data_IF_267737307660
#
_entry.id   IF_267737307660
#
_cell.length_a   1.000
_cell.length_b   1.000
_cell.length_c   1.000
_cell.angle_alpha   90.00
_cell.angle_beta   90.00
_cell.angle_gamma   90.00
#
_symmetry.space_group_name_H-M   'P 1'
#
loop_
_entity.id
_entity.type
_entity.pdbx_description
1 polymer ?
#
# COMPACT_ATOMS: atom_id res chain seq x y z
N UNK A 1 29.81 7.15 20.95
CA UNK A 1 29.78 6.05 20.62
C UNK A 1 29.68 5.29 18.97
N UNK A 2 28.55 5.89 19.07
CA UNK A 2 28.18 5.67 17.60
C UNK A 2 28.40 6.65 16.58
N UNK A 3 29.19 7.98 17.04
CA UNK A 3 29.12 8.54 15.97
C UNK A 3 31.34 8.75 15.43
N UNK A 4 31.80 8.17 16.75
CA UNK A 4 32.99 7.90 16.62
C UNK A 4 32.94 6.40 16.28
N UNK A 5 32.37 5.48 15.76
CA UNK A 5 32.25 4.00 15.29
C UNK A 5 31.19 4.10 14.46
N UNK A 6 31.15 4.88 13.32
CA UNK A 6 30.30 4.11 12.28
C UNK A 6 30.42 3.63 11.37
N UNK A 7 29.58 2.96 10.56
CA UNK A 7 29.45 1.73 9.70
C UNK A 7 29.66 2.95 8.39
N UNK A 8 30.67 2.54 7.25
CA UNK A 8 30.64 3.17 6.00
C UNK A 8 31.05 1.82 4.98
N UNK A 9 30.84 2.03 4.17
CA UNK A 9 31.37 1.39 2.75
C UNK A 9 32.62 2.23 2.29
N UNK A 10 33.52 1.33 2.44
CA UNK A 10 34.97 1.76 1.46
C UNK A 10 34.84 1.94 0.10
N UNK A 11 35.72 2.42 -0.55
CA UNK A 11 35.51 2.48 -2.09
C UNK A 11 36.14 1.08 -2.32
N UNK A 12 36.11 0.06 -2.10
CA UNK A 12 36.74 -0.84 -2.65
C UNK A 12 35.35 -1.76 -2.53
N UNK A 13 34.42 -1.38 -1.63
CA UNK A 13 32.80 -2.28 -1.46
C UNK A 13 32.94 -2.65 -0.10
N UNK A 14 34.19 -2.59 0.72
CA UNK A 14 34.00 -3.54 2.05
C UNK A 14 33.28 -2.94 3.48
N UNK A 15 32.43 -3.35 3.89
CA UNK A 15 32.04 -2.71 4.64
C UNK A 15 32.53 -2.27 6.24
N UNK A 16 33.17 -1.48 6.57
CA UNK A 16 34.19 -1.20 7.82
C UNK A 16 33.33 -0.37 8.91
N UNK A 17 33.96 -0.95 10.00
CA UNK A 17 33.36 0.32 11.35
C UNK A 17 34.62 1.51 11.31
N UNK A 18 34.11 2.26 11.40
CA UNK A 18 35.43 3.79 11.82
C UNK A 18 36.40 3.64 13.04
N UNK A 19 37.28 4.11 13.42
CA UNK A 19 37.97 3.53 14.78
C UNK A 19 37.78 1.70 15.36
N UNK A 20 37.83 0.78 14.69
CA UNK A 20 37.20 -0.33 14.84
C UNK A 20 38.23 -0.70 16.11
N UNK A 21 39.65 -0.37 16.14
CA UNK A 21 40.43 -0.68 17.56
C UNK A 21 39.57 -0.62 18.63
N UNK A 22 39.41 0.47 18.58
CA UNK A 22 39.08 1.15 20.43
C UNK A 22 37.48 0.81 20.79
N UNK A 23 37.08 0.02 19.60
CA UNK A 23 35.32 -0.76 20.28
C UNK A 23 34.89 -1.32 21.20
N UNK A 24 34.48 -1.08 21.80
CA UNK A 24 33.81 -1.74 23.08
C UNK A 24 33.08 -3.10 22.85
N UNK A 25 33.59 -4.14 23.79
CA UNK A 25 32.58 -5.73 23.65
C UNK A 25 31.05 -5.34 23.52
N UNK A 26 30.34 -4.37 23.62
CA UNK A 26 29.09 -4.25 23.50
C UNK A 26 28.41 -3.37 22.34
N UNK A 27 29.63 -2.75 21.31
CA UNK A 27 29.21 -2.13 20.50
C UNK A 27 28.11 -3.07 18.95
N UNK A 28 26.83 -4.24 19.85
CA UNK A 28 26.51 -4.35 19.21
C UNK A 28 24.96 -3.31 19.33
N UNK A 29 24.88 -2.98 20.44
CA UNK A 29 24.01 -2.27 21.68
C UNK A 29 23.75 -0.97 20.52
N UNK A 30 24.38 -0.27 20.49
CA UNK A 30 24.90 0.86 19.69
C UNK A 30 24.73 0.67 18.39
N UNK A 31 25.17 0.01 17.63
CA UNK A 31 25.64 -0.11 15.85
C UNK A 31 24.70 -1.13 15.21
N UNK A 32 24.52 -1.87 16.35
CA UNK A 32 23.59 -3.04 15.57
C UNK A 32 24.35 -4.17 15.18
N UNK A 33 23.26 -5.36 14.78
CA UNK A 33 23.91 -6.54 14.17
C UNK A 33 24.06 -6.42 13.03
N UNK A 34 25.43 -6.96 12.53
CA UNK A 34 25.79 -6.96 10.64
C UNK A 34 25.35 -7.51 10.09
N UNK A 35 24.53 -6.88 8.95
CA UNK A 35 23.48 -8.09 8.08
C UNK A 35 24.98 -8.49 6.93
N UNK A 36 24.33 -9.59 6.57
CA UNK A 36 25.03 -9.94 5.37
C UNK A 36 25.27 -8.61 3.91
N UNK A 37 26.60 -8.84 3.55
CA UNK A 37 26.96 -7.95 2.77
C UNK A 37 26.25 -7.15 1.07
N UNK A 38 25.58 -8.95 0.50
CA UNK A 38 24.51 -9.03 -0.25
C UNK A 38 23.24 -8.08 -0.11
N UNK A 39 22.72 -8.05 1.42
CA UNK A 39 21.65 -6.73 1.69
C UNK A 39 22.24 -5.62 2.16
N UNK A 40 23.11 -5.12 2.13
CA UNK A 40 23.63 -4.14 2.31
C UNK A 40 24.32 -2.97 0.81
N UNK A 41 24.79 -4.24 -0.28
CA UNK A 41 24.54 -3.94 -1.18
C UNK A 41 22.76 -3.21 -1.83
N UNK A 42 22.19 -4.13 -1.31
CA UNK A 42 20.18 -4.50 -1.96
C UNK A 42 20.23 -2.13 -1.56
N UNK A 43 20.82 -2.24 -0.24
CA UNK A 43 20.18 -0.97 0.35
C UNK A 43 21.06 -0.08 -0.23
N UNK A 44 22.31 0.35 -0.58
CA UNK A 44 23.26 1.06 -0.97
C UNK A 44 22.60 1.60 -2.89
N UNK A 45 22.13 0.49 -3.16
CA UNK A 45 21.89 0.52 -4.88
C UNK A 45 20.69 0.73 -4.57
N UNK A 46 19.37 1.09 -3.86
CA UNK A 46 18.64 1.41 -3.92
C UNK A 46 17.09 0.42 -4.17
N UNK A 47 17.45 -1.13 -3.98
CA UNK A 47 16.58 -1.88 -4.66
C UNK A 47 15.45 -2.10 -3.18
N UNK A 48 15.67 -1.81 -2.29
CA UNK A 48 14.98 -2.24 -1.19
C UNK A 48 15.19 -0.65 0.16
N UNK A 49 14.27 -0.31 0.93
CA UNK A 49 14.49 0.69 1.97
C UNK A 49 15.33 -0.26 3.07
N UNK A 50 15.73 0.88 3.76
CA UNK A 50 16.02 0.34 5.81
C UNK A 50 15.69 -0.42 6.78
N UNK A 51 14.04 -0.01 6.41
CA UNK A 51 12.85 -0.13 7.22
C UNK A 51 13.21 -1.57 7.79
N UNK A 52 12.74 -2.65 7.09
CA UNK A 52 12.89 -4.29 7.78
C UNK A 52 14.25 -4.37 8.23
N UNK A 53 15.23 -4.12 7.77
CA UNK A 53 16.69 -4.19 7.90
C UNK A 53 16.92 -4.04 9.07
N UNK A 54 16.78 -2.22 9.63
CA UNK A 54 16.57 -1.53 10.89
C UNK A 54 15.73 -2.50 11.93
N UNK A 55 15.12 -3.03 11.28
CA UNK A 55 14.00 -3.61 12.72
C UNK A 55 14.86 -5.41 12.83
N UNK A 56 15.77 -5.69 12.01
CA UNK A 56 16.24 -6.98 12.28
C UNK A 56 17.56 -6.58 13.03
N UNK A 57 18.56 -5.88 12.09
CA UNK A 57 19.40 -5.16 13.02
C UNK A 57 19.59 -4.76 13.92
N UNK A 58 18.79 -3.75 15.00
CA UNK A 58 18.62 -3.49 16.12
C UNK A 58 17.80 -4.61 16.87
N UNK A 59 17.27 -5.50 16.72
CA UNK A 59 16.56 -6.54 17.37
C UNK A 59 15.01 -5.42 17.50
N UNK A 60 14.31 -4.68 17.14
CA UNK A 60 13.47 -3.68 17.83
C UNK A 60 12.35 -3.28 16.67
N UNK A 61 11.48 -2.95 16.77
CA UNK A 61 10.37 -1.98 16.10
C UNK A 61 10.30 -0.89 16.91
N UNK A 62 10.02 -0.30 16.12
CA UNK A 62 9.65 1.30 17.20
C UNK A 62 8.96 2.10 16.40
N UNK A 63 7.70 1.89 17.13
CA UNK A 63 6.36 2.65 16.19
C UNK A 63 6.23 4.42 16.55
N UNK A 64 6.02 4.86 15.44
CA UNK A 64 6.61 6.47 15.94
C UNK A 64 5.22 7.61 15.77
N UNK A 65 5.70 8.17 16.53
CA UNK A 65 3.91 8.97 16.35
C UNK A 65 3.20 9.72 15.25
N UNK A 66 1.99 10.18 15.13
CA UNK A 66 1.16 10.58 14.13
C UNK A 66 1.76 11.80 13.76
N UNK A 67 1.36 12.32 12.81
CA UNK A 67 1.47 13.72 12.14
C UNK A 67 0.43 14.38 13.17
N UNK A 68 -0.56 13.81 13.36
CA UNK A 68 -1.10 14.81 14.19
C UNK A 68 -1.00 14.55 15.99
N UNK A 69 -0.11 13.97 16.38
CA UNK A 69 0.01 13.61 17.46
C UNK A 69 -0.95 13.10 18.12
N UNK A 70 -1.44 12.13 17.82
CA UNK A 70 -3.04 11.54 18.51
C UNK A 70 -2.56 9.96 18.48
N UNK A 71 -2.80 9.61 19.07
CA UNK A 71 -3.09 8.01 19.86
C UNK A 71 -4.70 7.74 19.68
N UNK A 72 -5.32 7.99 18.77
CA UNK A 72 -6.82 7.16 18.40
C UNK A 72 -6.55 5.91 18.45
N UNK A 73 -7.67 5.13 18.87
CA UNK A 73 -8.02 3.77 19.45
C UNK A 73 -7.78 3.33 18.19
N UNK A 74 -8.28 3.45 16.69
CA UNK A 74 -8.27 2.79 15.65
C UNK A 74 -6.24 2.47 15.42
N UNK A 75 -6.06 3.93 15.69
CA UNK A 75 -4.70 3.58 15.24
C UNK A 75 -3.70 3.02 16.16
N UNK A 76 -3.94 3.13 17.17
CA UNK A 76 -3.39 1.86 18.72
C UNK A 76 -3.71 0.74 18.07
N UNK A 77 -5.10 0.05 18.10
CA UNK A 77 -5.24 -1.31 17.39
C UNK A 77 -4.41 -1.52 15.85
N UNK A 78 -4.51 -0.53 14.97
CA UNK A 78 -4.03 -0.93 13.42
C UNK A 78 -2.63 -1.37 13.85
N UNK A 79 -1.98 -0.83 14.68
CA UNK A 79 -0.20 -0.77 14.60
C UNK A 79 0.26 -1.95 15.85
N UNK A 80 -0.81 -2.07 16.59
CA UNK A 80 -0.12 -2.87 17.35
C UNK A 80 -1.34 -4.41 17.03
N UNK A 81 -1.74 -5.07 16.38
CA UNK A 81 -2.61 -6.09 16.36
C UNK A 81 -3.36 -6.17 14.79
N UNK A 82 -3.37 -5.19 13.81
CA UNK A 82 -3.74 -5.51 12.42
C UNK A 82 -2.77 -5.62 11.89
N UNK A 83 -1.48 -4.74 11.53
CA UNK A 83 -0.37 -5.02 10.54
C UNK A 83 0.62 -5.56 11.16
N UNK A 84 0.65 -6.23 12.18
CA UNK A 84 1.52 -6.98 13.05
C UNK A 84 2.09 -7.90 11.83
N UNK A 85 1.26 -8.86 11.64
CA UNK A 85 1.08 -10.18 10.56
C UNK A 85 1.73 -9.40 9.42
N UNK A 86 2.20 -8.48 8.75
CA UNK A 86 2.70 -8.47 7.70
C UNK A 86 4.03 -7.55 7.73
N UNK A 87 4.16 -6.88 8.99
CA UNK A 87 6.04 -6.82 9.73
C UNK A 87 6.74 -8.65 10.15
N UNK A 88 5.88 -9.52 10.69
CA UNK A 88 6.08 -11.02 10.46
C UNK A 88 6.36 -11.39 9.51
N UNK A 89 5.57 -11.83 8.48
CA UNK A 89 5.65 -12.23 7.33
C UNK A 89 6.98 -11.18 6.14
N UNK A 90 7.04 -10.05 6.12
CA UNK A 90 7.93 -9.21 6.03
C UNK A 90 9.80 -9.97 6.50
N UNK A 91 9.76 -9.60 7.84
CA UNK A 91 11.11 -10.29 8.41
C UNK A 91 11.10 -11.99 8.37
N UNK A 92 10.01 -12.68 8.42
CA UNK A 92 10.13 -14.04 8.05
C UNK A 92 10.47 -14.06 6.80
N UNK A 93 10.21 -13.54 5.73
CA UNK A 93 10.95 -13.86 4.04
C UNK A 93 12.48 -13.94 4.42
N UNK A 94 13.31 -12.76 5.16
CA UNK A 94 14.61 -12.30 5.23
C UNK A 94 15.35 -13.51 5.78
N UNK A 95 14.80 -13.38 7.33
CA UNK A 95 15.55 -14.08 8.14
C UNK A 95 15.99 -15.41 7.69
N UNK A 96 15.44 -16.77 7.02
CA UNK A 96 15.94 -17.80 6.67
C UNK A 96 17.48 -17.75 6.03
N UNK A 97 17.60 -16.87 5.31
CA UNK A 97 18.85 -16.77 4.68
C UNK A 97 20.10 -15.73 5.83
N UNK A 98 19.53 -15.26 6.82
CA UNK A 98 20.87 -14.64 7.53
C UNK A 98 21.44 -15.24 8.06
N UNK A 99 22.15 -14.57 8.97
CA UNK A 99 22.96 -15.40 9.52
C UNK A 99 22.67 -16.09 10.88
N UNK A 100 22.63 -16.98 11.89
CA UNK A 100 22.55 -18.02 13.13
C UNK A 100 22.21 -16.96 14.33
N UNK A 101 22.53 -16.16 14.33
CA UNK A 101 22.20 -14.84 15.29
C UNK A 101 21.37 -14.50 15.08
N UNK A 102 21.31 -13.63 14.29
CA UNK A 102 20.30 -12.90 13.58
C UNK A 102 18.82 -13.82 13.82
N UNK A 103 19.11 -14.99 13.50
CA UNK A 103 17.99 -16.10 13.20
C UNK A 103 16.73 -16.07 14.77
N UNK A 104 18.14 -16.18 15.57
CA UNK A 104 17.72 -16.46 17.07
C UNK A 104 17.16 -15.46 17.90
N UNK A 105 17.75 -14.37 17.61
CA UNK A 105 17.60 -12.81 18.48
C UNK A 105 16.30 -12.49 17.90
N UNK A 106 15.34 -12.29 19.63
CA UNK A 106 14.06 -11.77 19.50
C UNK A 106 13.87 -10.63 19.17
N UNK A 107 12.94 -10.20 18.29
CA UNK A 107 12.66 -8.53 17.49
C UNK A 107 11.59 -8.13 18.56
N UNK A 108 11.63 -7.08 19.45
CA UNK A 108 11.04 -6.60 19.82
C UNK A 108 9.99 -5.57 19.40
N UNK A 109 8.33 -4.88 19.67
CA UNK A 109 7.91 -4.15 19.02
C UNK A 109 7.45 -3.35 20.56
N UNK A 110 7.79 -2.13 20.22
CA UNK A 110 7.66 -1.07 20.97
C UNK A 110 6.66 -0.06 20.65
N UNK A 111 5.96 0.73 21.08
CA UNK A 111 5.39 2.48 20.48
C UNK A 111 5.50 3.10 21.25
N UNK A 112 5.48 4.40 20.99
CA UNK A 112 5.18 6.54 21.84
C UNK A 112 4.23 6.22 22.83
N UNK A 113 2.97 5.69 22.39
CA UNK A 113 1.66 5.73 23.45
C UNK A 113 1.92 5.39 24.86
N UNK A 114 2.50 4.26 25.02
CA UNK A 114 2.87 3.16 26.13
C UNK A 114 3.79 2.69 26.39
N UNK A 115 4.84 3.00 27.66
CA UNK A 115 6.11 2.93 27.60
C UNK A 115 6.21 0.71 28.09
N UNK A 116 4.72 0.44 28.96
CA UNK A 116 4.73 -0.80 29.15
C UNK A 116 4.19 -1.62 27.97
N UNK A 117 3.62 -1.06 26.76
CA UNK A 117 3.62 -2.23 25.91
C UNK A 117 4.95 -2.52 25.07
N UNK A 118 4.64 -4.33 25.09
CA UNK A 118 6.04 -4.82 24.20
C UNK A 118 5.20 -6.10 23.59
N UNK A 119 5.60 -6.05 22.64
CA UNK A 119 5.15 -6.92 21.79
C UNK A 119 6.22 -7.83 21.16
N UNK A 120 6.29 -9.36 20.91
CA UNK A 120 7.52 -10.03 20.67
C UNK A 120 7.32 -10.43 19.36
N UNK A 121 7.46 -10.19 18.05
CA UNK A 121 7.41 -10.80 17.11
C UNK A 121 7.54 -12.37 16.31
N UNK A 122 6.81 -13.14 16.19
CA UNK A 122 6.94 -14.31 15.61
C UNK A 122 7.61 -13.83 14.11
N UNK A 123 8.57 -14.61 14.21
CA UNK A 123 9.61 -14.87 12.97
C UNK A 123 9.30 -16.64 12.11
N UNK A 124 8.65 -17.80 13.18
CA UNK A 124 8.56 -18.85 12.67
C UNK A 124 7.15 -18.82 12.24
N UNK A 125 6.51 -18.43 11.32
CA UNK A 125 5.35 -18.26 10.70
C UNK A 125 4.99 -19.77 9.91
N UNK A 126 3.99 -20.27 10.17
CA UNK A 126 3.40 -21.36 9.50
C UNK A 126 2.31 -21.41 9.32
N UNK A 127 2.17 -21.82 7.63
CA UNK A 127 3.12 -22.43 6.55
C UNK A 127 4.64 -20.63 6.44
N UNK A 128 5.51 -21.32 6.12
CA UNK A 128 6.57 -20.27 5.95
C UNK A 128 6.08 -19.42 4.42
N UNK A 129 6.39 -17.79 4.62
CA UNK A 129 5.96 -16.94 3.95
C UNK A 129 7.05 -17.64 2.31
N UNK A 130 8.44 -17.83 2.41
CA UNK A 130 9.03 -17.80 2.07
C UNK A 130 8.87 -19.40 1.08
N UNK A 131 8.10 -20.17 1.85
CA UNK A 131 7.60 -21.41 0.94
C UNK A 131 6.60 -20.96 0.23
N UNK A 132 5.39 -20.35 0.64
CA UNK A 132 4.16 -19.67 -0.09
C UNK A 132 4.37 -19.35 -1.35
N UNK A 133 5.80 -17.64 -1.09
CA UNK A 133 5.92 -17.26 -1.96
C UNK A 133 6.63 -17.98 -2.98
N UNK A 134 7.55 -18.57 -2.75
CA UNK A 134 8.34 -20.16 -4.05
C UNK A 134 7.45 -20.70 -4.75
N UNK A 135 6.15 -20.35 -4.67
CA UNK A 135 5.58 -21.34 -5.51
C UNK A 135 5.42 -20.60 -7.53
N UNK A 136 5.67 -19.33 -7.31
CA UNK A 136 5.50 -18.45 -7.81
C UNK A 136 6.96 -18.50 -9.28
N UNK A 137 6.88 -19.25 -10.88
CA UNK A 137 7.72 -19.45 -11.31
C UNK A 137 7.09 -19.04 -13.04
N UNK A 138 6.46 -17.50 -12.86
CA UNK A 138 5.77 -16.75 -14.32
C UNK A 138 7.04 -16.40 -15.24
N UNK A 139 7.38 -17.23 -16.52
CA UNK A 139 8.53 -16.18 -17.60
C UNK A 139 7.31 -15.12 -18.25
N UNK A 140 8.43 -14.50 -18.87
CA UNK A 140 8.24 -13.65 -19.64
C UNK A 140 7.16 -14.11 -21.03
N UNK A 141 7.42 -15.09 -21.71
CA UNK A 141 6.71 -15.93 -22.33
C UNK A 141 5.52 -16.20 -22.54
N UNK A 142 4.85 -16.04 -21.29
CA UNK A 142 3.63 -16.51 -20.56
C UNK A 142 2.81 -15.17 -20.48
N UNK A 143 3.15 -13.63 -20.49
CA UNK A 143 2.45 -12.74 -20.36
C UNK A 143 1.73 -12.37 -21.57
N UNK A 144 2.41 -13.15 -22.78
CA UNK A 144 1.55 -12.39 -24.34
C UNK A 144 0.58 -13.87 -24.37
N UNK A 145 0.93 -14.12 -23.91
CA UNK A 145 -0.89 -15.57 -23.75
C UNK A 145 -2.51 -14.82 -23.15
N UNK A 146 -1.94 -13.63 -22.33
CA UNK A 146 -2.83 -13.23 -22.08
C UNK A 146 -2.85 -11.57 -22.28
N UNK A 147 -1.68 -10.92 -22.59
CA UNK A 147 -1.94 -9.19 -22.91
C UNK A 147 -2.56 -8.52 -23.27
N UNK A 148 -3.24 -9.42 -24.62
CA UNK A 148 -4.30 -8.53 -26.03
C UNK A 148 -5.71 -8.83 -25.29
N UNK A 149 -6.23 -9.70 -23.86
CA UNK A 149 -6.99 -9.49 -23.64
C UNK A 149 -7.38 -8.81 -21.60
N UNK A 150 -6.23 -9.16 -21.37
CA UNK A 150 -5.77 -7.85 -20.20
C UNK A 150 -6.34 -6.36 -20.42
N UNK A 151 -5.37 -6.00 -21.90
CA UNK A 151 -5.30 -4.50 -22.26
C UNK A 151 -4.43 -3.87 -21.31
N UNK A 152 -3.61 -4.57 -20.38
CA UNK A 152 -2.75 -3.41 -19.48
C UNK A 152 -1.21 -4.32 -19.74
N UNK A 153 -0.15 -3.58 -18.83
CA UNK A 153 0.98 -4.11 -18.99
C UNK A 153 1.30 -5.18 -17.77
N UNK A 154 2.11 -5.95 -18.01
CA UNK A 154 2.95 -6.55 -17.11
C UNK A 154 3.41 -5.57 -15.71
N UNK A 155 3.27 -6.17 -14.39
CA UNK A 155 3.76 -4.77 -13.15
C UNK A 155 2.78 -4.20 -13.27
N UNK A 156 1.44 -4.67 -13.66
CA UNK A 156 0.29 -3.35 -13.12
C UNK A 156 -0.42 -3.94 -12.36
N UNK A 157 -1.10 -3.64 -11.32
CA UNK A 157 -2.09 -4.12 -10.70
C UNK A 157 -2.89 -5.20 -11.31
N UNK A 158 -3.17 -4.34 -12.40
CA UNK A 158 -4.51 -4.45 -13.24
C UNK A 158 -3.98 -5.98 -14.00
N UNK A 159 -3.06 -5.78 -14.78
CA UNK A 159 -2.91 -7.44 -15.30
C UNK A 159 -2.22 -8.65 -14.37
N UNK A 160 -1.53 -7.89 -13.46
CA UNK A 160 -1.67 -8.90 -12.56
C UNK A 160 -2.93 -9.98 -11.66
N UNK A 161 -3.89 -8.92 -11.68
CA UNK A 161 -5.37 -9.46 -10.92
C UNK A 161 -6.37 -10.01 -12.10
N UNK A 162 -6.23 -9.53 -13.15
CA UNK A 162 -6.89 -10.20 -14.35
C UNK A 162 -6.37 -11.31 -14.88
N UNK A 163 -4.89 -11.25 -14.84
CA UNK A 163 -4.23 -12.69 -15.67
C UNK A 163 -4.81 -13.41 -15.24
N UNK A 164 -4.73 -14.10 -13.51
CA UNK A 164 -5.64 -14.94 -13.04
C UNK A 164 -6.93 -15.30 -13.61
N UNK A 165 -7.46 -14.50 -14.02
CA UNK A 165 -8.89 -14.73 -14.87
C UNK A 165 -8.95 -16.24 -15.82
N UNK A 166 -7.94 -16.09 -16.40
CA UNK A 166 -7.72 -17.14 -17.47
C UNK A 166 -6.80 -18.46 -16.82
N UNK A 167 -7.40 -19.70 -16.92
CA UNK A 167 -6.99 -20.88 -16.11
C UNK A 167 -5.73 -21.31 -16.66
N UNK A 168 -5.24 -21.26 -18.26
CA UNK A 168 -4.26 -21.39 -19.36
C UNK A 168 -2.88 -20.81 -18.70
N UNK A 169 -3.24 -19.46 -18.43
CA UNK A 169 -2.26 -18.29 -17.55
C UNK A 169 -1.68 -19.34 -16.18
N UNK A 170 -2.78 -19.24 -15.84
CA UNK A 170 -2.24 -19.52 -14.17
C UNK A 170 -2.03 -21.06 -14.07
N UNK A 171 -1.73 -22.17 -15.01
CA UNK A 171 -1.51 -23.72 -15.60
C UNK A 171 0.43 -23.43 -15.88
N UNK A 172 0.33 -22.38 -15.94
CA UNK A 172 1.59 -21.73 -16.62
C UNK A 172 2.78 -20.87 -15.08
N UNK A 173 1.61 -20.89 -14.48
CA UNK A 173 2.91 -20.20 -13.27
C UNK A 173 3.32 -20.61 -12.12
N UNK A 174 3.30 -21.71 -11.47
CA UNK A 174 3.91 -23.23 -11.43
C UNK A 174 5.41 -23.36 -12.15
N UNK A 175 6.42 -23.62 -11.35
CA UNK A 175 7.60 -24.58 -11.82
C UNK A 175 7.52 -25.65 -12.41
N UNK A 176 7.64 -25.74 -13.48
CA UNK A 176 8.10 -26.75 -14.63
C UNK A 176 9.03 -27.82 -13.45
N UNK A 177 8.46 -29.61 -13.52
CA UNK A 177 9.83 -30.70 -13.24
C UNK A 177 10.48 -29.82 -11.69
N UNK A 178 10.45 -29.94 -10.96
CA UNK A 178 11.20 -29.70 -9.24
C UNK A 178 11.75 -29.17 -9.41
N UNK A 179 12.59 -28.25 -10.55
CA UNK A 179 13.96 -27.60 -10.57
C UNK A 179 13.55 -26.40 -9.86
N UNK A 180 14.35 -25.85 -9.14
CA UNK A 180 14.60 -24.42 -8.80
C UNK A 180 14.04 -23.00 -9.45
N UNK A 181 13.12 -22.57 -9.00
CA UNK A 181 12.96 -21.09 -9.49
C UNK A 181 13.99 -20.67 -9.72
N UNK A 182 14.18 -19.92 -11.21
CA UNK A 182 14.59 -18.97 -11.97
C UNK A 182 14.46 -18.73 -13.22
N UNK A 183 15.60 -17.59 -13.55
CA UNK A 183 15.42 -16.65 -14.86
C UNK A 183 14.03 -15.68 -14.73
N UNK A 184 14.07 -15.02 -13.63
CA UNK A 184 13.04 -13.82 -13.18
C UNK A 184 14.14 -12.49 -13.43
N UNK A 185 14.45 -12.12 -14.29
CA UNK A 185 15.60 -11.50 -14.31
C UNK A 185 15.52 -9.85 -14.79
N UNK A 186 14.54 -9.82 -16.17
CA UNK A 186 13.98 -8.16 -16.18
C UNK A 186 13.02 -7.65 -15.04
N UNK A 187 13.29 -6.11 -15.02
CA UNK A 187 12.31 -5.56 -14.22
C UNK A 187 10.51 -6.04 -14.00
N UNK A 188 10.29 -5.55 -15.23
CA UNK A 188 8.91 -6.29 -15.42
C UNK A 188 8.55 -7.48 -15.22
N UNK A 189 9.57 -8.81 -15.44
CA UNK A 189 8.89 -10.07 -14.53
C UNK A 189 9.43 -9.91 -13.32
N UNK A 190 10.70 -9.32 -12.71
CA UNK A 190 10.76 -9.22 -11.41
C UNK A 190 9.60 -8.22 -10.58
N UNK A 191 9.26 -7.30 -11.26
CA UNK A 191 8.09 -6.48 -10.65
C UNK A 191 6.56 -7.21 -10.21
N UNK A 192 6.38 -7.75 -11.81
CA UNK A 192 4.84 -8.65 -11.86
C UNK A 192 4.98 -9.98 -11.06
N UNK A 193 6.54 -10.51 -10.70
CA UNK A 193 6.49 -11.85 -9.77
C UNK A 193 5.92 -11.21 -7.94
N UNK A 194 7.38 -10.27 -8.29
CA UNK A 194 6.60 -9.41 -6.76
C UNK A 194 5.05 -9.08 -6.16
N UNK A 195 4.10 -8.70 -7.06
CA UNK A 195 2.75 -8.14 -7.06
C UNK A 195 2.36 -9.92 -6.56
N UNK A 196 2.29 -10.86 -7.89
CA UNK A 196 1.68 -11.73 -7.48
C UNK A 196 2.06 -12.89 -5.87
N UNK A 197 2.85 -12.98 -5.81
CA UNK A 197 4.06 -13.07 -4.45
C UNK A 197 2.67 -12.37 -3.57
N UNK A 198 2.60 -11.14 -3.10
CA UNK A 198 2.23 -10.34 -2.38
C UNK A 198 0.74 -10.69 -2.60
N UNK A 199 0.29 -10.66 -3.67
CA UNK A 199 -1.27 -11.09 -3.80
C UNK A 199 -1.21 -12.47 -3.21
N UNK A 200 -0.68 -13.39 -3.38
CA UNK A 200 -0.56 -14.77 -2.69
C UNK A 200 -0.37 -14.47 -1.16
N UNK A 201 0.74 -13.60 -0.53
CA UNK A 201 0.96 -13.85 0.79
C UNK A 201 -0.60 -12.98 1.52
N UNK A 202 -1.00 -12.07 1.35
CA UNK A 202 -2.17 -11.28 1.54
C UNK A 202 -3.14 -11.94 1.33
N UNK A 203 -3.46 -13.32 0.32
CA UNK A 203 -4.63 -13.40 0.15
C UNK A 203 -5.57 -13.48 -0.72
N UNK A 204 -5.28 -12.48 -1.46
CA UNK A 204 -5.79 -12.52 -2.64
C UNK A 204 -5.85 -13.29 -3.53
N UNK A 205 -4.86 -13.93 -3.37
CA UNK A 205 -4.88 -15.51 -4.45
C UNK A 205 -4.72 -16.57 -3.56
N UNK A 206 -5.00 -17.49 -3.68
CA UNK A 206 -4.36 -19.03 -3.16
C UNK A 206 -3.36 -19.35 -3.12
N UNK A 207 -3.51 -20.67 -2.57
CA UNK A 207 -2.07 -21.92 -3.22
C UNK A 207 -2.20 -22.15 -4.34
N UNK A 208 -3.26 -22.44 -4.67
CA UNK A 208 -3.73 -22.89 -6.18
C UNK A 208 -3.06 -21.69 -7.22
N UNK A 209 -2.71 -20.84 -7.13
CA UNK A 209 -2.74 -19.22 -7.81
C UNK A 209 -4.19 -19.05 -7.98
N UNK A 210 -5.19 -19.34 -7.66
CA UNK A 210 -6.30 -18.25 -8.22
C UNK A 210 -7.18 -17.38 -7.58
N UNK A 211 -8.20 -16.74 -7.67
CA UNK A 211 -8.61 -15.52 -7.13
C UNK A 211 -9.80 -16.30 -5.81
N UNK A 212 -9.24 -15.43 -5.04
CA UNK A 212 -10.21 -15.82 -3.69
C UNK A 212 -11.17 -14.91 -3.68
N UNK A 213 -11.97 -14.23 -2.51
CA UNK A 213 -12.94 -13.34 -2.88
C UNK A 213 -12.88 -12.22 -2.90
N UNK A 214 -11.79 -11.88 -1.72
CA UNK A 214 -10.91 -10.49 -2.05
C UNK A 214 -10.17 -10.47 -3.19
N UNK A 215 -9.72 -11.39 -3.95
CA UNK A 215 -9.07 -11.19 -5.47
C UNK A 215 -9.85 -10.86 -6.40
N UNK A 216 -11.44 -11.35 -6.46
CA UNK A 216 -12.37 -11.59 -7.08
C UNK A 216 -13.30 -10.22 -6.92
N UNK A 217 -13.04 -9.53 -5.54
CA UNK A 217 -13.72 -8.35 -5.65
C UNK A 217 -12.68 -6.94 -6.12
N UNK A 218 -11.43 -7.17 -5.95
CA UNK A 218 -10.60 -6.07 -6.56
C UNK A 218 -10.64 -6.57 -8.31
N UNK A 219 -11.31 -7.56 -8.89
CA UNK A 219 -11.06 -7.37 -10.37
C UNK A 219 -12.34 -7.14 -10.73
N UNK A 220 -13.45 -6.98 -9.59
CA UNK A 220 -14.58 -6.81 -9.87
C UNK A 220 -14.49 -5.19 -10.28
N UNK A 221 -14.02 -4.48 -9.45
CA UNK A 221 -13.67 -2.69 -9.17
C UNK A 221 -12.45 -2.56 -10.22
N UNK A 222 -11.42 -3.70 -10.67
CA UNK A 222 -11.07 -2.66 -11.39
C UNK A 222 -11.66 -3.03 -12.69
N UNK A 223 -12.44 -4.00 -13.14
CA UNK A 223 -13.26 -3.70 -14.38
C UNK A 223 -14.39 -2.63 -14.10
N UNK A 224 -14.84 -1.99 -13.19
CA UNK A 224 -15.64 -1.30 -13.15
C UNK A 224 -14.78 0.40 -13.48
N UNK A 225 -13.86 0.10 -12.66
CA UNK A 225 -12.63 1.75 -13.24
C UNK A 225 -12.00 1.66 -14.66
N UNK A 226 -12.10 0.55 -15.10
CA UNK A 226 -11.46 1.06 -17.02
C UNK A 226 -12.36 0.93 -17.50
N UNK A 227 -14.12 0.96 -17.41
CA UNK A 227 -15.57 1.04 -17.90
C UNK A 227 -15.33 2.97 -17.93
N UNK A 228 -14.98 3.14 -16.73
CA UNK A 228 -15.17 4.44 -16.40
C UNK A 228 -13.70 5.57 -16.86
N UNK A 229 -12.53 4.67 -17.31
CA UNK A 229 -11.26 5.56 -17.69
C UNK A 229 -11.56 6.04 -19.16
N UNK A 230 -12.79 4.98 -19.92
CA UNK A 230 -12.74 5.22 -21.49
C UNK A 230 -13.31 6.72 -21.43
N UNK A 231 -13.60 7.17 -20.34
CA UNK A 231 -14.12 8.83 -20.88
C UNK A 231 -13.10 10.04 -19.94
N UNK A 232 -12.37 9.13 -18.89
CA UNK A 232 -11.70 10.45 -18.09
C UNK A 232 -10.02 10.29 -18.03
N UNK A 233 -9.83 11.53 -17.43
CA UNK A 233 -8.01 11.18 -17.90
C UNK A 233 -7.47 11.14 -16.27
N UNK A 234 -6.46 10.08 -16.72
CA UNK A 234 -6.07 10.22 -14.93
C UNK A 234 -4.63 10.84 -14.75
N UNK A 235 -4.66 11.51 -13.84
CA UNK A 235 -3.45 12.20 -13.46
C UNK A 235 -2.31 11.60 -13.17
N UNK A 236 -1.00 12.50 -14.02
CA UNK A 236 0.24 12.02 -14.22
C UNK A 236 0.51 11.80 -13.14
N UNK A 237 1.34 10.58 -12.73
CA UNK A 237 1.62 9.52 -11.89
C UNK A 237 0.89 8.79 -10.71
N UNK A 238 -0.30 8.79 -10.76
CA UNK A 238 -1.07 8.60 -10.83
C UNK A 238 -1.24 7.00 -11.11
N UNK A 239 -1.25 5.93 -10.29
CA UNK A 239 -1.37 4.87 -10.36
C UNK A 239 -2.66 4.45 -9.98
N UNK A 240 -3.83 4.16 -10.46
CA UNK A 240 -5.25 3.77 -10.29
C UNK A 240 -5.41 2.46 -9.57
N UNK A 241 -5.15 1.77 -10.45
CA UNK A 241 -5.16 0.48 -9.53
C UNK A 241 -4.09 -0.28 -8.30
N UNK A 242 -3.17 0.62 -8.32
CA UNK A 242 -2.45 0.60 -7.24
C UNK A 242 -3.29 1.40 -6.25
N UNK A 243 -4.69 2.18 -6.54
CA UNK A 243 -5.08 2.88 -5.47
C UNK A 243 -6.42 1.77 -5.33
N UNK A 244 -6.82 1.34 -5.84
CA UNK A 244 -7.59 0.45 -5.69
C UNK A 244 -7.41 -0.57 -4.73
N UNK A 245 -6.66 -1.37 -5.11
CA UNK A 245 -5.86 -2.48 -4.29
C UNK A 245 -5.17 -1.49 -2.50
N UNK A 246 -4.82 -0.46 -3.01
CA UNK A 246 -4.62 -0.01 -1.47
C UNK A 246 -5.75 0.24 -0.45
N UNK A 247 -7.47 0.47 -1.29
CA UNK A 247 -8.61 0.40 -0.72
C UNK A 247 -8.87 -0.43 -0.10
N UNK A 248 -9.00 -1.53 -1.34
CA UNK A 248 -9.40 -2.67 -0.27
C UNK A 248 -8.31 -3.49 0.77
N UNK A 249 -7.27 -2.85 0.70
CA UNK A 249 -6.05 -3.08 1.94
C UNK A 249 -6.54 -2.31 3.40
N UNK A 250 -7.09 -0.88 3.47
CA UNK A 250 -7.56 -0.23 4.25
C UNK A 250 -8.93 -0.79 4.51
N UNK A 251 -9.80 -1.41 4.09
CA UNK A 251 -11.23 -2.16 3.96
C UNK A 251 -10.72 -2.96 5.15
N UNK A 252 -9.85 -4.25 4.50
CA UNK A 252 -9.72 -5.01 5.49
C UNK A 252 -8.91 -4.92 6.60
N UNK A 253 -8.33 -4.03 6.77
CA UNK A 253 -7.69 -3.43 8.38
C UNK A 253 -8.59 -2.76 8.73
N UNK A 254 -10.03 -2.43 8.53
CA UNK A 254 -11.09 -1.80 8.87
C UNK A 254 -10.31 -0.43 9.23
N UNK A 255 -9.87 0.42 8.67
CA UNK A 255 -9.31 1.94 8.03
C UNK A 255 -10.43 2.85 7.44
N UNK A 256 -10.89 2.27 6.65
CA UNK A 256 -11.47 2.59 5.16
C UNK A 256 -12.81 1.70 5.50
N UNK A 257 -13.67 3.06 6.32
CA UNK A 257 -14.99 3.18 6.45
C UNK A 257 -15.85 4.38 6.54
N UNK A 258 -17.08 4.08 6.86
CA UNK A 258 -18.13 5.75 7.45
C UNK A 258 -18.17 5.80 8.95
N UNK A 259 -17.38 5.44 9.67
CA UNK A 259 -17.01 4.94 10.85
C UNK A 259 -16.12 6.54 11.73
N UNK A 260 -16.35 6.37 12.74
CA UNK A 260 -15.41 7.37 13.54
C UNK A 260 -14.81 8.56 12.70
N UNK A 261 -15.85 9.61 13.08
CA UNK A 261 -15.79 10.62 12.57
C UNK A 261 -15.21 11.57 13.18
N UNK A 262 -14.42 11.52 14.42
CA UNK A 262 -13.89 11.76 14.96
C UNK A 262 -14.38 13.38 15.68
N UNK A 263 -15.59 14.05 15.96
CA UNK A 263 -16.18 14.95 16.30
C UNK A 263 -15.52 16.24 17.03
N UNK A 264 -14.22 15.94 17.62
CA UNK A 264 -13.42 16.32 18.04
C UNK A 264 -12.37 17.18 17.26
N UNK A 265 -12.28 16.89 16.35
CA UNK A 265 -11.22 17.04 15.21
C UNK A 265 -11.84 17.79 14.12
N UNK A 266 -11.13 19.02 14.18
CA UNK A 266 -11.80 19.97 13.06
C UNK A 266 -11.62 19.06 11.61
N UNK A 267 -12.56 19.18 10.73
CA UNK A 267 -13.14 19.36 8.85
C UNK A 267 -13.75 17.76 9.35
N UNK A 268 -14.55 17.86 10.14
CA UNK A 268 -15.67 16.26 9.88
C UNK A 268 -16.85 17.07 8.99
N UNK A 269 -17.80 16.07 8.45
CA UNK A 269 -19.01 16.86 7.66
C UNK A 269 -20.06 17.35 8.53
N UNK A 270 -20.61 18.46 8.33
CA UNK A 270 -21.13 19.46 8.97
C UNK A 270 -22.78 19.15 8.10
N UNK A 271 -23.03 19.25 6.94
CA UNK A 271 -24.14 19.27 6.78
C UNK A 271 -25.06 17.75 6.31
N UNK A 272 -26.14 17.98 6.51
CA UNK A 272 -27.33 16.72 6.48
C UNK A 272 -27.65 15.92 7.72
N UNK A 273 -27.81 14.69 6.76
CA UNK A 273 -28.65 13.88 8.47
C UNK A 273 -27.31 13.23 8.89
N UNK A 274 -27.04 12.21 9.48
CA UNK A 274 -25.60 11.31 10.23
C UNK A 274 -25.54 10.42 9.21
N UNK A 275 -26.73 10.02 8.73
CA UNK A 275 -26.40 9.07 7.00
C UNK A 275 -25.49 9.87 5.90
N UNK A 276 -25.93 11.39 5.99
CA UNK A 276 -25.48 11.76 4.66
C UNK A 276 -24.27 12.25 5.65
N UNK A 277 -23.94 12.79 6.31
CA UNK A 277 -22.22 13.13 6.86
C UNK A 277 -21.49 11.92 6.88
N UNK A 278 -21.74 10.59 7.45
CA UNK A 278 -21.51 9.01 7.13
C UNK A 278 -20.99 9.21 5.70
N UNK A 279 -21.84 9.08 4.82
CA UNK A 279 -21.82 8.90 3.39
C UNK A 279 -20.61 10.02 2.49
N UNK A 280 -20.42 10.87 3.31
CA UNK A 280 -19.78 12.09 2.54
C UNK A 280 -18.38 12.16 3.33
N UNK A 281 -18.05 11.58 4.88
CA UNK A 281 -17.02 10.89 5.25
C UNK A 281 -16.33 9.59 4.47
N UNK A 282 -17.12 9.23 4.21
CA UNK A 282 -16.51 7.58 3.33
C UNK A 282 -15.70 8.10 1.82
N UNK A 283 -16.92 8.99 1.32
CA UNK A 283 -16.44 9.74 -0.05
C UNK A 283 -15.36 10.21 -0.27
N UNK A 284 -15.06 10.86 0.89
CA UNK A 284 -13.73 12.31 1.36
C UNK A 284 -12.76 11.11 1.30
N UNK A 285 -12.89 9.66 2.17
CA UNK A 285 -11.54 9.11 2.26
C UNK A 285 -11.35 8.62 1.09
N UNK A 286 -12.34 7.48 0.04
CA UNK A 286 -11.55 7.07 -0.68
C UNK A 286 -11.09 8.34 -1.90
N UNK A 287 -11.36 9.37 -1.51
CA UNK A 287 -11.09 10.60 -2.70
C UNK A 287 -9.44 11.02 -2.47
N UNK A 288 -8.98 10.57 -0.82
CA UNK A 288 -7.95 10.76 -0.53
C UNK A 288 -7.11 9.97 -1.15
N UNK A 289 -7.18 8.62 -1.46
CA UNK A 289 -6.40 8.12 -1.93
C UNK A 289 -5.66 8.04 -3.57
N UNK A 290 -6.15 9.06 -4.25
CA UNK A 290 -6.31 9.95 -5.59
C UNK A 290 -5.63 11.09 -5.33
N UNK A 291 -5.27 12.00 -6.88
CA UNK A 291 -4.78 13.09 -7.01
C UNK A 291 -5.34 14.45 -7.13
N UNK A 292 -5.19 15.42 -6.25
CA UNK A 292 -6.07 16.52 -6.75
C UNK A 292 -4.48 17.40 -7.97
N UNK A 293 -5.24 17.49 -9.06
CA UNK A 293 -4.31 18.47 -10.06
C UNK A 293 -3.96 20.05 -9.75
N UNK A 294 -3.00 20.01 -9.10
CA UNK A 294 -2.38 21.64 -8.58
C UNK A 294 -1.36 22.25 -9.02
N UNK A 295 -1.29 23.46 -9.27
CA UNK A 295 0.06 24.14 -9.47
C UNK A 295 1.19 23.80 -8.44
N UNK A 296 2.12 23.99 -8.78
CA UNK A 296 3.68 23.56 -7.93
C UNK A 296 3.58 25.01 -7.23
N UNK A 297 2.63 26.03 -6.34
CA UNK A 297 2.52 27.00 -5.61
C UNK A 297 2.10 26.81 -4.00
N UNK A 298 2.41 25.48 -3.72
CA UNK A 298 2.27 24.92 -1.96
C UNK A 298 0.33 24.44 -2.13
N UNK A 299 -0.17 24.06 -1.16
CA UNK A 299 -1.22 23.50 -0.86
C UNK A 299 -1.91 24.90 -0.64
N UNK A 300 -3.21 25.10 -1.09
CA UNK A 300 -3.95 26.32 -0.62
C UNK A 300 -5.33 26.00 -0.71
N UNK A 301 -5.71 25.17 0.41
CA UNK A 301 -6.89 24.60 1.11
C UNK A 301 -7.20 24.77 2.16
N UNK A 302 -8.61 24.59 2.59
CA UNK A 302 -8.97 24.45 3.93
C UNK A 302 -8.23 23.42 4.61
N UNK A 303 -7.39 23.97 6.30
CA UNK A 303 -7.09 22.84 6.88
C UNK A 303 -8.24 21.07 7.29
N UNK A 304 -8.08 19.98 7.48
CA UNK A 304 -8.92 19.09 7.62
C UNK A 304 -8.11 17.63 8.58
N UNK A 305 -8.36 18.04 9.81
CA UNK A 305 -7.76 17.17 10.89
C UNK A 305 -8.27 15.83 10.84
N UNK A 306 -9.44 15.27 10.10
CA UNK A 306 -9.71 14.26 10.23
C UNK A 306 -9.77 13.37 9.13
N UNK A 307 -8.95 13.76 7.94
CA UNK A 307 -8.67 13.62 7.20
C UNK A 307 -6.66 13.35 7.22
N UNK A 308 -6.17 14.49 8.21
CA UNK A 308 -5.16 14.26 8.38
C UNK A 308 -4.82 12.55 9.32
N UNK A 309 -5.81 12.69 9.71
CA UNK A 309 -5.91 11.35 11.51
C UNK A 309 -6.07 9.92 9.80
N UNK A 310 -7.47 10.09 9.14
CA UNK A 310 -7.09 9.11 8.30
C UNK A 310 -5.54 9.23 7.50
N UNK A 311 -4.97 9.64 6.86
CA UNK A 311 -3.66 10.16 6.30
C UNK A 311 -2.40 9.43 6.86
N UNK A 312 -2.49 9.26 8.22
CA UNK A 312 -1.76 8.69 9.22
C UNK A 312 -1.47 7.45 9.36
N UNK A 313 -3.56 6.44 9.61
CA UNK A 313 -3.81 5.20 9.24
C UNK A 313 -3.79 4.59 7.84
N UNK A 314 -3.65 5.35 6.71
CA UNK A 314 -3.10 5.16 5.54
C UNK A 314 -2.13 4.75 5.32
N UNK A 315 -1.48 5.43 5.87
CA UNK A 315 -0.04 5.34 5.48
C UNK A 315 1.11 4.44 6.43
N UNK A 316 0.33 3.87 7.31
CA UNK A 316 0.96 3.32 8.53
C UNK A 316 0.29 1.49 7.46
N UNK A 317 -0.46 1.57 6.79
CA UNK A 317 -0.98 0.17 6.23
C UNK A 317 -0.03 0.37 4.48
N UNK A 318 -0.29 1.22 3.99
CA UNK A 318 0.68 1.19 3.00
C UNK A 318 2.12 0.85 2.92
N UNK A 319 2.71 1.72 4.37
CA UNK A 319 4.21 1.28 4.91
C UNK A 319 4.50 -0.22 4.91
N UNK A 320 3.50 -0.87 6.07
CA UNK A 320 3.36 -2.04 5.90
C UNK A 320 3.59 -3.29 4.76
N UNK A 321 2.44 -2.87 3.73
CA UNK A 321 2.59 -3.09 2.17
C UNK A 321 3.83 -3.27 1.73
N UNK A 322 4.41 -2.00 1.56
CA UNK A 322 5.55 -2.04 1.00
C UNK A 322 6.74 -2.09 1.20
N UNK A 323 6.90 -2.63 2.76
CA UNK A 323 7.75 -3.62 3.25
C UNK A 323 7.99 -4.95 3.03
N UNK A 324 6.53 -5.23 2.44
CA UNK A 324 6.53 -6.87 2.07
C UNK A 324 6.68 -6.93 1.05
N UNK A 325 6.53 -5.98 0.21
CA UNK A 325 6.73 -6.72 -1.11
C UNK A 325 8.39 -6.18 -1.39
N UNK A 326 9.00 -5.12 -0.85
CA UNK A 326 10.54 -5.12 -0.72
C UNK A 326 11.34 -6.50 -0.35
N UNK A 327 10.82 -6.92 1.02
CA UNK A 327 11.12 -7.74 1.80
C UNK A 327 10.61 -9.45 0.50
N UNK A 328 9.96 -9.48 -0.24
CA UNK A 328 9.28 -10.31 -1.28
C UNK A 328 10.82 -10.46 -2.05
N UNK A 329 10.99 -9.13 -2.66
CA UNK A 329 11.98 -8.59 -4.08
C UNK A 329 13.51 -9.04 -3.45
N UNK A 330 14.09 -8.65 -2.09
CA UNK A 330 15.02 -9.09 -1.67
C UNK A 330 15.04 -10.58 -1.50
N UNK A 331 13.90 -11.79 -0.82
CA UNK A 331 14.30 -12.92 -0.57
C UNK A 331 14.24 -13.20 -1.87
N UNK A 332 13.70 -13.18 -3.23
CA UNK A 332 14.43 -13.40 -4.72
C UNK A 332 15.32 -13.55 -5.07
N UNK A 333 16.02 -12.31 -4.68
CA UNK A 333 17.41 -12.30 -5.19
C UNK A 333 18.39 -12.96 -4.14
N UNK A 334 17.79 -13.37 -2.88
CA UNK A 334 18.86 -13.90 -1.58
C UNK A 334 18.55 -15.74 -2.17
N UNK A 335 17.39 -15.48 -2.71
CA UNK A 335 17.42 -17.16 -2.74
C UNK A 335 18.20 -17.52 -4.66
N UNK A 336 18.54 -16.27 -4.56
CA UNK A 336 18.89 -16.48 -6.14
C UNK A 336 18.11 -16.79 -7.31
N UNK A 337 16.70 -16.11 -7.58
CA UNK A 337 15.71 -16.56 -8.40
C UNK A 337 16.29 -16.09 -9.89
N UNK A 338 16.65 -14.09 -9.49
CA UNK A 338 17.14 -12.77 -10.41
C UNK A 338 18.22 -13.37 -10.41
N UNK A 339 19.03 -11.96 -11.48
CA UNK A 339 20.23 -12.22 -11.41
C UNK A 339 20.60 -11.12 -10.69
N UNK A 340 22.00 -11.30 -9.90
CA UNK A 340 22.45 -10.45 -9.20
C UNK A 340 23.71 -9.82 -9.63
N UNK A 341 23.84 -9.82 -10.90
CA UNK A 341 24.99 -8.83 -11.43
C UNK A 341 24.36 -7.93 -12.07
N UNK A 342 23.37 -6.75 -12.16
CA UNK A 342 23.15 -5.82 -12.53
C UNK A 342 23.28 -4.53 -12.19
N UNK A 343 23.20 -3.23 -12.90
CA UNK A 343 23.28 -1.56 -12.49
C UNK A 343 21.43 -1.22 -12.28
N UNK A 344 20.40 -1.54 -12.65
CA UNK A 344 19.30 -1.35 -12.51
C UNK A 344 18.54 -1.44 -11.38
N UNK A 345 18.91 -1.72 -10.55
CA UNK A 345 18.24 -2.05 -8.55
C UNK A 345 17.47 -0.55 -8.50
N UNK A 346 17.51 0.13 -8.49
CA UNK A 346 16.81 1.10 -8.96
C UNK A 346 15.64 1.44 -9.20
N UNK A 347 15.72 1.05 -10.32
CA UNK A 347 14.73 1.22 -11.31
C UNK A 347 13.57 -0.53 -11.13
N UNK A 348 13.98 -1.04 -10.64
CA UNK A 348 13.23 -2.25 -10.07
C UNK A 348 12.49 -1.77 -8.53
N UNK A 349 12.94 -0.94 -8.10
CA UNK A 349 12.35 -0.16 -6.67
C UNK A 349 11.29 0.50 -7.23
N UNK A 350 11.23 1.48 -7.81
CA UNK A 350 10.76 2.34 -8.22
C UNK A 350 9.35 1.90 -9.27
N UNK A 351 9.58 0.51 -9.48
CA UNK A 351 8.15 0.32 -10.00
C UNK A 351 7.54 -0.66 -9.17
N UNK A 352 7.82 -0.89 -8.46
CA UNK A 352 7.37 -1.98 -7.25
C UNK A 352 6.03 -0.76 -6.90
N UNK A 353 4.78 -1.83 -6.40
CA UNK A 353 3.92 -0.95 -6.17
C UNK A 353 4.20 -0.34 -4.46
N UNK A 354 3.04 0.58 -3.99
CA UNK A 354 3.54 1.41 -2.92
C UNK A 354 4.63 2.20 -2.68
N UNK A 355 5.13 3.09 -3.54
CA UNK A 355 5.95 3.28 -3.51
C UNK A 355 5.50 5.01 -2.74
N UNK A 356 4.39 5.86 -3.59
CA UNK A 356 3.61 6.88 -3.04
C UNK A 356 3.04 6.83 -2.08
N UNK A 357 2.82 8.26 -1.13
CA UNK A 357 1.77 8.08 0.17
C UNK A 357 0.62 8.94 -0.89
N UNK A 358 -0.11 8.57 0.00
CA UNK A 358 -1.87 9.16 -0.58
C UNK A 358 -1.52 10.71 0.06
N UNK A 359 -2.51 11.60 -1.01
CA UNK A 359 -2.34 12.75 -0.49
C UNK A 359 -3.74 12.54 -0.49
N UNK A 360 -4.51 13.55 0.50
CA UNK A 360 -5.84 14.40 1.36
C UNK A 360 -6.23 15.08 0.59
N UNK A 361 -5.32 16.23 -0.44
CA UNK A 361 -6.12 17.17 -1.18
C UNK A 361 -7.50 16.69 -1.97
N UNK A 362 -7.23 16.04 -3.05
CA UNK A 362 -8.64 15.72 -3.15
C UNK A 362 -9.81 15.00 -2.63
N UNK A 363 -9.26 14.52 -1.18
CA UNK A 363 -10.33 14.39 -0.28
C UNK A 363 -10.92 15.59 0.41
N UNK A 364 -10.16 16.44 1.10
CA UNK A 364 -10.91 17.61 1.20
C UNK A 364 -11.45 17.93 0.18
N UNK A 365 -11.50 18.32 -0.96
CA UNK A 365 -11.79 18.76 -1.55
C UNK A 365 -13.09 18.65 -1.94
N UNK A 366 -13.29 17.08 -2.41
CA UNK A 366 -14.60 16.88 -2.76
C UNK A 366 -15.52 16.44 -1.02
N UNK A 367 -15.02 16.09 0.02
CA UNK A 367 -15.78 17.07 1.41
C UNK A 367 -16.20 17.84 1.23
N UNK A 368 -15.59 19.18 1.07
CA UNK A 368 -15.86 20.48 1.08
C UNK A 368 -17.16 20.77 -0.32
N UNK A 369 -16.96 20.31 -1.05
CA UNK A 369 -17.66 20.43 -2.16
C UNK A 369 -19.18 19.41 -1.80
N UNK A 370 -19.12 18.49 -1.47
CA UNK A 370 -19.85 17.14 -1.03
C UNK A 370 -21.40 18.35 0.67
N UNK A 371 -20.42 19.02 0.92
CA UNK A 371 -20.80 20.04 1.98
C UNK A 371 -21.85 20.78 1.66
N UNK A 372 -21.58 21.80 0.55
CA UNK A 372 -22.38 22.52 -0.03
C UNK A 372 -23.16 22.15 -1.15
N UNK A 373 -23.33 20.71 -1.03
CA UNK A 373 -23.82 20.44 -2.63
C UNK A 373 -25.50 19.74 -1.90
N UNK A 374 -26.79 20.30 -2.19
CA UNK A 374 -27.91 20.09 -1.49
C UNK A 374 -28.43 18.76 -2.76
N UNK A 375 -29.18 18.20 -2.16
CA UNK A 375 -29.84 16.98 -3.09
C UNK A 375 -30.90 17.66 -4.12
N UNK A 376 -31.71 18.49 -3.80
CA UNK A 376 -32.84 19.54 -4.64
C UNK A 376 -31.97 20.27 -5.76
N UNK A 377 -30.84 20.74 -5.90
CA UNK A 377 -30.41 21.27 -6.81
C UNK A 377 -30.25 20.85 -8.49
N UNK A 378 -30.75 21.82 -9.28
CA UNK A 378 -30.43 21.13 -10.47
C UNK A 378 -29.33 20.50 -10.97
N UNK A 379 -29.37 19.99 -11.81
CA UNK A 379 -28.14 19.41 -12.65
C UNK A 379 -27.47 20.46 -13.30
N UNK A 380 -27.80 21.91 -13.52
CA UNK A 380 -27.04 22.75 -14.42
C UNK A 380 -26.38 23.81 -13.08
N UNK A 381 -27.27 23.92 -11.95
CA UNK A 381 -27.05 24.69 -10.64
C UNK A 381 -25.54 24.18 -10.41
N UNK A 382 -25.92 22.68 -10.27
CA UNK A 382 -24.46 21.69 -9.63
C UNK A 382 -23.47 22.04 -10.53
N UNK A 383 -23.24 21.99 -11.87
CA UNK A 383 -22.36 22.19 -12.81
C UNK A 383 -21.60 23.23 -13.00
N UNK A 384 -22.60 24.63 -12.75
CA UNK A 384 -22.54 25.76 -12.73
C UNK A 384 -21.47 26.12 -11.01
N UNK A 385 -21.79 25.75 -9.64
CA UNK A 385 -20.65 25.31 -9.06
C UNK A 385 -19.74 24.95 -9.14
N UNK A 386 -19.56 23.64 -9.60
CA UNK A 386 -18.05 22.99 -9.83
C UNK A 386 -17.32 23.52 -10.19
N UNK A 387 -17.58 24.57 -11.14
CA UNK A 387 -16.95 25.42 -12.60
C UNK A 387 -16.26 26.47 -10.97
N UNK A 388 -17.03 27.16 -10.58
CA UNK A 388 -16.78 28.45 -9.61
C UNK A 388 -16.44 28.07 -8.61
N UNK A 389 -16.21 26.57 -7.47
CA UNK A 389 -16.09 26.11 -6.57
C UNK A 389 -14.40 25.76 -6.35
N UNK A 390 -13.48 25.93 -7.79
CA UNK A 390 -11.80 25.97 -7.13
C UNK A 390 -11.36 27.28 -6.71
N UNK A 391 -12.16 28.81 -7.50
CA UNK A 391 -12.08 29.81 -7.01
C UNK A 391 -11.89 30.37 -5.87
N UNK A 392 -12.97 29.41 -5.35
CA UNK A 392 -13.24 29.72 -3.90
C UNK A 392 -12.21 28.98 -3.05
N UNK A 393 -11.78 27.77 -3.50
CA UNK A 393 -11.74 26.74 -2.18
C UNK A 393 -10.01 26.64 -2.30
N UNK A 394 -10.13 26.23 -3.60
CA UNK A 394 -8.82 25.31 -4.29
C UNK A 394 -8.36 26.60 -5.38
N UNK A 395 -8.14 27.36 -5.28
CA UNK A 395 -7.71 28.69 -6.13
C UNK A 395 -7.10 27.92 -7.61
N UNK A 396 -5.59 27.39 -7.31
CA UNK A 396 -4.84 26.32 -8.28
C UNK A 396 -4.82 25.28 -8.34
N UNK A 397 -5.94 24.56 -8.63
CA UNK A 397 -6.43 23.17 -8.52
C UNK A 397 -6.44 23.40 -10.39
N UNK A 398 -6.04 22.27 -11.12
CA UNK A 398 -6.06 22.78 -12.57
C UNK A 398 -6.77 21.93 -13.21
N UNK A 399 -7.45 20.67 -13.10
CA UNK A 399 -8.44 20.10 -13.43
C UNK A 399 -9.68 19.60 -12.45
N UNK A 400 -10.02 20.44 -11.86
CA UNK A 400 -11.06 20.46 -10.33
C UNK A 400 -12.29 19.84 -10.73
N UNK A 401 -12.82 19.52 -11.79
CA UNK A 401 -14.49 18.84 -12.66
C UNK A 401 -13.33 17.21 -12.64
N UNK A 402 -12.50 17.16 -13.55
CA UNK A 402 -11.90 15.64 -13.92
C UNK A 402 -11.76 14.71 -12.58
N UNK A 403 -10.86 15.62 -11.86
CA UNK A 403 -10.52 15.00 -10.87
C UNK A 403 -11.65 14.69 -9.65
N UNK A 404 -12.60 15.26 -9.26
CA UNK A 404 -13.95 15.25 -8.61
C UNK A 404 -14.70 13.93 -9.38
N UNK A 405 -14.82 13.37 -10.82
CA UNK A 405 -15.73 12.87 -11.61
C UNK A 405 -14.74 11.72 -11.32
N UNK A 406 -13.06 11.42 -11.45
CA UNK A 406 -12.36 10.43 -10.89
C UNK A 406 -12.49 9.67 -9.52
N UNK A 407 -12.90 11.17 -8.83
CA UNK A 407 -13.05 10.59 -7.41
C UNK A 407 -14.21 9.56 -7.54
N UNK A 408 -15.43 10.05 -8.19
CA UNK A 408 -16.70 9.21 -7.91
C UNK A 408 -16.62 8.06 -8.79
N UNK A 409 -15.96 7.50 -9.84
CA UNK A 409 -15.65 6.97 -10.96
C UNK A 409 -15.10 5.80 -9.53
N UNK A 410 -14.14 6.30 -8.99
CA UNK A 410 -13.36 5.08 -7.84
C UNK A 410 -14.39 4.63 -6.75
N UNK A 411 -15.02 5.66 -6.01
CA UNK A 411 -15.73 5.25 -5.24
C UNK A 411 -16.61 4.23 -5.43
N UNK A 412 -17.76 4.16 -6.97
CA UNK A 412 -18.55 3.50 -7.27
C UNK A 412 -17.64 1.98 -7.58
N UNK A 413 -16.82 2.06 -8.18
CA UNK A 413 -15.59 0.80 -8.69
C UNK A 413 -15.47 0.38 -7.50
N UNK A 414 -15.28 0.56 -5.95
CA UNK A 414 -14.88 0.20 -4.86
C UNK A 414 -16.19 -0.48 -4.62
N UNK A 415 -16.89 0.61 -4.33
CA UNK A 415 -18.23 -0.47 -4.11
C UNK A 415 -18.99 -1.03 -4.88
N UNK A 416 -18.86 -1.24 -5.80
CA UNK A 416 -19.04 -2.84 -7.03
C UNK A 416 -18.49 -3.93 -6.57
N UNK A 417 -17.22 -4.02 -5.91
CA UNK A 417 -16.01 -4.53 -5.97
C UNK A 417 -16.23 -5.02 -4.54
N UNK A 418 -17.03 -4.07 -3.34
CA UNK A 418 -17.30 -4.50 -1.80
C UNK A 418 -18.49 -5.29 -1.60
N UNK A 419 -19.50 -5.03 -2.97
CA UNK A 419 -20.63 -5.64 -3.01
C UNK A 419 -20.84 -7.43 -3.60
N UNK A 420 -18.98 -7.69 -4.28
CA UNK A 420 -19.09 -9.10 -3.98
C UNK A 420 -18.76 -9.96 -3.35
N UNK A 421 -17.97 -8.80 -1.61
CA UNK A 421 -18.30 -9.75 -0.62
C UNK A 421 -18.91 -10.64 0.17
N UNK A 422 -18.59 -11.43 0.98
CA UNK A 422 -19.65 -12.57 1.64
C UNK A 422 -19.30 -12.31 2.86
N UNK A 423 -18.65 -13.16 3.46
CA UNK A 423 -18.32 -13.19 4.72
C UNK A 423 -17.21 -12.29 5.51
N UNK A 424 -16.97 -11.76 4.51
CA UNK A 424 -15.27 -10.98 4.59
C UNK A 424 -15.99 -9.29 5.13
N UNK A 425 -17.11 -8.69 4.80
CA UNK A 425 -17.82 -7.31 5.21
C UNK A 425 -18.80 -8.09 5.38
N UNK A 426 -19.73 -7.37 6.61
CA UNK A 426 -20.40 -7.37 7.33
C UNK A 426 -21.65 -7.10 6.40
N UNK A 427 -22.80 -7.31 5.99
CA UNK A 427 -24.05 -6.85 5.41
C UNK A 427 -24.63 -5.57 6.12
N UNK A 428 -24.48 -5.11 7.42
CA UNK A 428 -24.47 -3.69 7.65
C UNK A 428 -23.58 -2.86 7.23
N UNK A 429 -21.97 -3.23 6.84
CA UNK A 429 -21.12 -2.40 6.31
C UNK A 429 -21.29 -2.32 4.42
N UNK A 430 -22.04 -3.66 4.10
CA UNK A 430 -22.37 -2.87 2.89
C UNK A 430 -23.51 -2.07 2.44
N UNK A 431 -24.37 -2.36 3.30
CA UNK A 431 -25.16 -1.46 3.10
C UNK A 431 -24.89 0.27 3.40
N UNK A 432 -23.73 0.52 4.16
CA UNK A 432 -23.24 1.61 4.27
C UNK A 432 -23.00 2.35 3.05
N UNK A 433 -21.85 1.29 2.47
CA UNK A 433 -21.50 1.65 0.88
C UNK A 433 -22.49 1.79 0.12
N UNK A 434 -23.42 0.88 0.36
CA UNK A 434 -24.70 1.07 -0.93
C UNK A 434 -25.68 2.61 -0.27
N UNK A 435 -25.77 3.03 0.84
CA UNK A 435 -26.33 4.12 0.99
C UNK A 435 -25.36 5.60 0.93
N UNK A 436 -24.11 5.50 0.70
CA UNK A 436 -22.95 6.21 0.17
C UNK A 436 -23.01 6.20 -1.21
N UNK A 437 -23.32 5.32 -1.98
CA UNK A 437 -23.44 5.39 -3.55
C UNK A 437 -25.19 6.20 -4.08
N UNK A 438 -25.65 5.95 -3.41
CA UNK A 438 -26.93 6.62 -3.13
C UNK A 438 -27.03 8.04 -3.44
N UNK A 439 -26.35 8.12 -1.94
CA UNK A 439 -26.50 9.98 -1.72
C UNK A 439 -25.81 10.72 -2.75
N UNK A 440 -24.35 9.88 -3.23
CA UNK A 440 -23.89 10.47 -4.18
C UNK A 440 -24.28 10.62 -5.53
N UNK A 441 -25.06 9.57 -5.98
CA UNK A 441 -26.00 9.13 -7.03
C UNK A 441 -27.41 10.65 -7.41
N UNK A 442 -27.68 10.57 -6.17
CA UNK A 442 -28.52 11.83 -6.01
C UNK A 442 -27.61 13.51 -6.49
N UNK A 443 -26.45 13.78 -6.70
CA UNK A 443 -25.75 14.86 -6.67
C UNK A 443 -24.83 14.54 -7.79
N UNK A 444 -24.92 13.67 -8.43
CA UNK A 444 -23.64 13.70 -9.83
C UNK A 444 -24.47 14.99 -10.66
N UNK A 445 -23.61 15.30 -11.55
CA UNK A 445 -23.43 16.47 -12.42
C UNK A 445 -22.93 16.24 -13.31
#
# INVERSE_FOLDING_TARGET
MAVNHFIYIAEDGEIKVNDFDHITRDNHEYLGLQLPGELFHYLNTGLIGSRVLDYITHSRIVVTPTLDGVASEQYKKLVTSQIVPLKEQSIALLIPRLHRGLQHNAITMKVWFDDSFSYQINKSLQPSPSQRAATWDVKESSFKTVADDVADPPGSIAFEILALLFPDFVKGTFPKDKKRIGGIDSIENITAVAIWRFLHLRGYVDDSHTLTNWGNAVASAIWAMKDSLKELQIPEGLNIFEAILSAFELIRHDVLNARHRHEELNGAPMTGSDEDKASILLISRCASLLKLRHESNGYTGPLNKNLLLFRSLSTAVREADRDLVEAIVASMFLYAQSKRDRTDYLQISQALPFLHNPDIALGIAVKTLMDELPASESVEKRQARINDFPGKFFPYATNFKDDVQLAFAFFEAIHKGVQTLNKEVSAADKAVWSTASNYLDQRRF
#
